data_IF_298783869084
#
_entry.id   IF_298783869084
#
_cell.length_a   1.000
_cell.length_b   1.000
_cell.length_c   1.000
_cell.angle_alpha   90.00
_cell.angle_beta   90.00
_cell.angle_gamma   90.00
#
_symmetry.space_group_name_H-M   'P 1'
#
loop_
_entity.id
_entity.type
_entity.pdbx_description
1 polymer ?
#
# COMPACT_ATOMS: atom_id res chain seq x y z
N UNK A 1 -27.02 -33.91 -0.20
CA UNK A 1 -25.93 -32.60 0.64
C UNK A 1 -25.72 -31.90 0.30
N UNK A 2 -26.47 -30.76 0.57
CA UNK A 2 -26.25 -28.91 0.15
C UNK A 2 -24.43 -28.80 0.53
N UNK A 3 -23.73 -28.68 0.04
CA UNK A 3 -22.81 -27.87 0.32
C UNK A 3 -23.17 -26.57 0.31
N UNK A 4 -23.16 -25.75 1.67
CA UNK A 4 -23.50 -24.29 1.80
C UNK A 4 -21.91 -23.84 0.82
N UNK A 5 -22.00 -23.45 -0.10
CA UNK A 5 -20.41 -22.70 -0.19
C UNK A 5 -20.65 -21.38 0.44
N UNK A 6 -19.23 -21.24 1.32
CA UNK A 6 -18.96 -20.28 2.21
C UNK A 6 -19.25 -18.47 0.85
N UNK A 7 -20.19 -17.68 1.13
CA UNK A 7 -20.30 -16.58 0.64
C UNK A 7 -18.82 -15.97 0.49
N UNK A 8 -18.39 -15.59 -0.92
CA UNK A 8 -16.99 -15.11 -1.30
C UNK A 8 -16.87 -13.90 -1.09
N UNK A 9 -16.24 -13.51 -0.12
CA UNK A 9 -15.52 -12.10 0.66
C UNK A 9 -15.86 -11.04 -0.52
N UNK A 10 -16.10 -10.02 -0.33
CA UNK A 10 -16.56 -8.82 -1.30
C UNK A 10 -15.03 -8.19 -0.89
N UNK A 11 -14.77 -7.04 -1.91
CA UNK A 11 -13.51 -6.39 -1.57
C UNK A 11 -13.27 -5.34 -0.37
N UNK A 12 -14.92 -4.82 -0.28
CA UNK A 12 -15.13 -3.84 0.99
C UNK A 12 -15.17 -4.67 2.69
N UNK A 13 -15.51 -5.61 2.08
CA UNK A 13 -15.50 -6.66 3.64
C UNK A 13 -13.89 -6.97 3.68
N UNK A 14 -13.09 -7.26 2.55
CA UNK A 14 -11.54 -7.70 2.59
C UNK A 14 -10.84 -6.19 3.84
N UNK A 15 -10.86 -5.01 2.44
CA UNK A 15 -10.69 -3.62 3.32
C UNK A 15 -10.93 -3.26 4.07
N UNK A 16 -12.40 -3.95 5.05
CA UNK A 16 -12.40 -3.06 6.27
C UNK A 16 -12.16 -4.41 7.55
N UNK A 17 -11.34 -5.54 7.18
CA UNK A 17 -11.29 -6.54 8.02
C UNK A 17 -9.70 -6.44 7.93
N UNK A 18 -8.75 -5.56 6.99
CA UNK A 18 -7.83 -5.75 7.00
C UNK A 18 -7.14 -4.69 7.57
N UNK A 19 -8.22 -2.85 7.62
CA UNK A 19 -8.13 -1.61 8.32
C UNK A 19 -8.21 -2.01 9.86
N UNK A 20 -9.02 -2.99 10.36
CA UNK A 20 -9.20 -3.35 11.69
C UNK A 20 -8.31 -4.21 12.37
N UNK A 21 -7.54 -4.98 11.58
CA UNK A 21 -6.32 -5.61 11.97
C UNK A 21 -4.84 -4.60 11.70
N UNK A 22 -5.11 -3.75 11.34
CA UNK A 22 -3.83 -3.22 11.45
C UNK A 22 -3.96 -2.51 12.84
N UNK A 23 -5.43 -1.07 12.44
CA UNK A 23 -5.75 -0.56 13.77
C UNK A 23 -5.60 -1.05 15.00
N UNK A 24 -5.83 -2.51 15.38
CA UNK A 24 -5.49 -3.07 16.42
C UNK A 24 -4.46 -3.21 17.05
N UNK A 25 -3.35 -3.78 15.53
CA UNK A 25 -2.09 -3.62 16.01
C UNK A 25 -1.50 -2.28 16.03
N UNK A 26 -1.70 -1.31 15.86
CA UNK A 26 -1.14 0.25 15.82
C UNK A 26 -1.64 0.62 17.63
N UNK A 27 -3.04 -0.24 17.81
CA UNK A 27 -3.37 0.20 19.20
C UNK A 27 -2.19 -0.42 20.58
N UNK A 28 -2.15 -1.66 20.15
CA UNK A 28 -1.54 -2.74 21.02
C UNK A 28 0.00 -1.87 21.24
N UNK A 29 0.68 -1.91 19.87
CA UNK A 29 2.15 -0.84 19.53
C UNK A 29 2.43 0.55 20.33
N UNK A 30 1.12 1.32 20.58
CA UNK A 30 0.99 2.16 21.00
C UNK A 30 1.15 2.35 22.48
N UNK A 31 0.88 0.60 23.06
CA UNK A 31 0.81 1.12 24.84
C UNK A 31 1.88 -0.05 24.59
N UNK A 32 2.56 -0.67 24.39
CA UNK A 32 4.23 -1.07 24.69
C UNK A 32 5.00 -0.93 22.84
N UNK A 33 5.95 0.76 22.65
CA UNK A 33 6.34 0.92 21.60
C UNK A 33 7.50 0.12 20.96
N UNK A 34 8.50 -0.52 22.23
CA UNK A 34 9.37 -1.34 22.01
C UNK A 34 9.24 -2.52 22.09
N UNK A 35 8.43 -3.15 22.13
CA UNK A 35 7.26 -4.69 22.11
C UNK A 35 8.12 -5.22 20.93
N UNK A 36 8.86 -6.21 20.60
CA UNK A 36 9.27 -6.44 19.32
C UNK A 36 8.41 -7.41 18.44
N UNK A 37 7.60 -7.73 19.52
CA UNK A 37 6.20 -8.84 19.07
C UNK A 37 4.93 -8.42 18.48
N UNK A 38 5.02 -7.19 18.99
CA UNK A 38 4.17 -5.95 18.48
C UNK A 38 4.33 -5.44 17.31
N UNK A 39 5.63 -4.79 17.26
CA UNK A 39 6.04 -4.08 15.86
C UNK A 39 6.20 -5.09 14.44
N UNK A 40 6.21 -6.42 15.16
CA UNK A 40 6.06 -7.40 14.13
C UNK A 40 4.92 -7.74 13.66
N UNK A 41 3.86 -7.55 14.53
CA UNK A 41 2.60 -7.65 14.27
C UNK A 41 1.94 -6.71 13.38
N UNK A 42 2.17 -5.17 14.09
CA UNK A 42 2.04 -4.47 12.80
C UNK A 42 2.65 -5.06 10.97
N UNK A 43 3.64 -5.35 11.32
CA UNK A 43 4.29 -5.28 9.93
C UNK A 43 3.42 -6.27 9.09
N UNK A 44 3.19 -7.35 10.03
CA UNK A 44 2.40 -8.30 9.14
C UNK A 44 1.22 -8.39 8.78
N UNK A 45 0.44 -7.45 9.28
CA UNK A 45 -0.59 -6.58 9.55
C UNK A 45 -1.04 -6.17 8.18
N UNK A 46 0.15 -5.74 7.64
CA UNK A 46 0.63 -4.74 6.51
C UNK A 46 0.93 -5.22 5.49
N UNK A 47 1.42 -6.40 5.66
CA UNK A 47 1.74 -7.28 4.59
C UNK A 47 0.88 -8.02 4.31
N UNK A 48 -0.06 -8.35 4.80
CA UNK A 48 -1.47 -9.09 4.69
C UNK A 48 -2.52 -7.91 4.02
N UNK A 49 -2.25 -7.03 3.73
CA UNK A 49 -3.04 -6.00 3.63
C UNK A 49 -3.18 -5.82 1.90
N UNK A 50 -1.62 -5.34 1.88
CA UNK A 50 -1.03 -4.58 0.61
C UNK A 50 -0.05 -5.59 -0.50
N UNK A 51 -0.65 -5.25 -1.63
CA UNK A 51 0.26 -5.98 -2.57
C UNK A 51 1.60 -5.55 -3.22
N UNK A 52 2.14 -5.14 -2.54
CA UNK A 52 3.76 -4.70 -2.76
C UNK A 52 4.43 -4.74 -4.13
N UNK A 53 4.42 -6.05 -4.13
CA UNK A 53 4.50 -6.43 -5.57
C UNK A 53 4.12 -5.86 -6.73
N UNK A 54 3.00 -5.86 -7.18
CA UNK A 54 1.89 -5.51 -8.32
C UNK A 54 2.43 -3.30 -8.08
N UNK A 55 2.39 -2.73 -6.95
CA UNK A 55 2.66 -1.55 -6.61
C UNK A 55 4.52 -1.74 -7.06
N UNK A 56 4.68 -2.27 -7.21
CA UNK A 56 6.09 -2.00 -7.64
C UNK A 56 6.25 -2.19 -8.76
N UNK A 57 5.49 -3.27 -9.79
CA UNK A 57 5.65 -2.75 -10.65
C UNK A 57 4.86 -1.93 -11.56
N UNK A 58 4.10 -1.55 -11.19
CA UNK A 58 3.15 -0.16 -11.67
C UNK A 58 3.95 0.91 -11.85
N UNK A 59 5.17 1.03 -10.62
CA UNK A 59 5.66 2.16 -10.62
C UNK A 59 7.06 2.08 -11.14
N UNK A 60 7.28 1.25 -12.18
CA UNK A 60 7.98 1.28 -13.34
C UNK A 60 7.40 1.43 -14.57
N UNK A 61 6.30 0.66 -14.47
CA UNK A 61 5.05 0.73 -15.67
C UNK A 61 5.70 0.01 -17.57
N UNK A 62 5.73 0.19 -18.27
CA UNK A 62 7.01 -0.36 -19.50
C UNK A 62 8.58 -0.33 -19.03
N UNK A 63 9.35 0.23 -18.30
CA UNK A 63 9.92 -0.36 -17.40
C UNK A 63 10.43 -1.98 -16.93
N UNK A 64 9.47 -2.68 -16.30
CA UNK A 64 9.72 -3.98 -15.80
C UNK A 64 9.93 -4.65 -16.86
N UNK A 65 9.13 -4.40 -18.03
CA UNK A 65 9.62 -5.85 -19.48
C UNK A 65 10.89 -5.67 -19.66
N UNK A 66 11.65 -4.61 -19.95
CA UNK A 66 12.89 -4.33 -20.11
C UNK A 66 13.96 -4.85 -18.80
N UNK A 67 13.50 -4.78 -17.89
CA UNK A 67 14.13 -5.51 -16.54
C UNK A 67 14.48 -6.84 -17.21
N UNK A 68 15.85 -7.03 -17.14
CA UNK A 68 16.20 -8.43 -16.82
C UNK A 68 15.69 -9.48 -15.59
N UNK A 69 15.89 -10.68 -15.52
CA UNK A 69 15.04 -11.19 -14.58
C UNK A 69 15.80 -11.27 -13.05
N UNK A 70 17.11 -10.91 -13.46
CA UNK A 70 17.65 -10.44 -12.21
C UNK A 70 17.75 -9.30 -11.84
N UNK A 71 17.65 -8.37 -12.71
CA UNK A 71 17.29 -6.80 -12.10
C UNK A 71 15.62 -6.50 -11.51
N UNK A 72 14.87 -7.75 -12.25
CA UNK A 72 13.09 -7.97 -11.87
C UNK A 72 13.44 -8.30 -10.30
N UNK A 73 14.22 -9.26 -9.84
CA UNK A 73 14.72 -9.81 -8.69
C UNK A 73 14.97 -8.59 -7.29
N UNK A 74 16.07 -7.96 -7.67
CA UNK A 74 16.69 -7.10 -7.21
C UNK A 74 15.96 -5.98 -6.79
N UNK A 75 14.94 -5.36 -8.18
CA UNK A 75 14.04 -4.56 -7.35
C UNK A 75 13.17 -4.40 -6.74
N UNK A 76 12.08 -5.86 -6.79
CA UNK A 76 11.33 -6.32 -5.67
C UNK A 76 11.70 -6.21 -4.74
N UNK A 77 13.08 -6.65 -4.45
CA UNK A 77 12.92 -7.04 -3.07
C UNK A 77 13.83 -5.69 -2.62
N UNK A 78 14.50 -4.32 -2.89
CA UNK A 78 14.37 -3.49 -2.23
C UNK A 78 13.37 -2.32 -2.29
N UNK A 79 12.83 -2.37 -2.96
CA UNK A 79 11.46 -1.34 -3.27
C UNK A 79 10.54 -2.09 -1.94
N UNK A 80 10.27 -3.62 -1.81
CA UNK A 80 9.70 -4.38 -0.94
C UNK A 80 10.28 -3.93 0.40
N UNK A 81 11.19 -3.73 0.39
CA UNK A 81 11.74 -3.53 1.54
C UNK A 81 11.70 -1.95 2.24
N UNK A 82 11.87 -1.24 1.22
CA UNK A 82 11.76 0.21 1.69
C UNK A 82 10.22 0.90 1.70
N UNK A 83 9.08 0.44 1.00
CA UNK A 83 7.96 0.46 0.86
C UNK A 83 6.81 0.27 2.11
N UNK A 84 7.45 -1.38 2.68
CA UNK A 84 7.03 -1.32 3.59
C UNK A 84 7.60 -0.96 4.79
N UNK A 85 8.21 -0.73 4.91
CA UNK A 85 9.10 0.27 6.24
C UNK A 85 8.52 1.56 6.31
N UNK A 86 8.49 2.63 5.03
CA UNK A 86 8.18 3.54 5.15
C UNK A 86 6.46 3.42 5.64
N UNK A 87 5.24 2.57 4.76
CA UNK A 87 4.03 2.50 5.54
C UNK A 87 4.00 1.85 7.23
N UNK A 88 4.81 1.49 7.72
CA UNK A 88 4.96 0.87 9.02
C UNK A 88 4.80 2.27 9.82
N UNK A 89 6.15 2.68 9.47
CA UNK A 89 6.78 4.38 10.41
C UNK A 89 5.47 5.59 9.76
N UNK A 90 4.81 5.72 8.53
CA UNK A 90 3.58 6.34 8.28
C UNK A 90 2.36 6.05 9.62
N UNK A 91 2.17 4.65 9.50
CA UNK A 91 0.69 3.59 10.28
C UNK A 91 1.10 3.85 11.64
N UNK A 92 2.26 3.86 12.37
CA UNK A 92 3.10 3.94 13.94
C UNK A 92 2.53 5.14 14.25
N UNK A 93 2.78 6.49 13.34
CA UNK A 93 2.09 7.76 13.67
C UNK A 93 0.79 8.16 13.83
N UNK A 94 0.39 7.65 12.81
CA UNK A 94 -1.63 8.30 12.33
C UNK A 94 -2.02 7.07 12.89
N UNK A 95 -3.19 8.20 13.41
CA UNK A 95 -4.25 6.65 13.97
C UNK A 95 -5.53 7.55 13.91
N UNK A 96 -6.86 6.10 13.35
CA UNK A 96 -7.83 6.99 12.42
C UNK A 96 -8.66 6.90 14.21
N UNK A 97 -9.27 8.12 13.91
CA UNK A 97 -10.74 8.04 15.15
C UNK A 97 -11.84 7.24 14.30
N UNK A 98 -11.95 7.47 13.44
CA UNK A 98 -13.33 6.62 12.47
C UNK A 98 -12.62 6.70 10.75
N UNK A 99 -13.65 5.74 10.40
CA UNK A 99 -13.56 5.86 8.95
C UNK A 99 -14.77 5.53 8.28
N UNK A 100 -15.55 6.20 7.14
CA UNK A 100 -16.45 5.98 6.15
C UNK A 100 -16.47 5.88 4.85
N UNK A 101 -17.11 4.62 4.35
CA UNK A 101 -16.96 3.95 3.37
C UNK A 101 -17.72 4.38 1.93
N UNK A 102 -17.21 4.62 0.73
CA UNK A 102 -18.14 5.16 -0.65
C UNK A 102 -18.71 3.66 -0.76
N UNK A 103 -19.46 3.53 -1.65
CA UNK A 103 -20.13 2.40 -2.47
C UNK A 103 -18.89 1.64 -3.76
N UNK A 104 -17.94 0.40 -3.61
CA UNK A 104 -17.09 0.04 -4.24
C UNK A 104 -17.43 0.27 -5.65
N UNK A 105 -16.52 0.72 -6.62
CA UNK A 105 -16.81 0.85 -7.84
C UNK A 105 -15.65 -0.16 -8.64
N UNK A 106 -16.39 -1.19 -9.76
CA UNK A 106 -15.02 -1.89 -10.51
C UNK A 106 -15.80 -2.76 -10.86
N UNK A 107 -15.35 -4.15 -11.12
CA UNK A 107 -15.91 -5.21 -11.49
C UNK A 107 -14.84 -6.26 -10.35
N UNK A 108 -15.60 -7.81 -10.78
CA UNK A 108 -15.27 -8.75 -10.05
C UNK A 108 -13.36 -9.15 -9.79
N UNK A 109 -12.78 -8.26 -10.38
CA UNK A 109 -11.12 -8.43 -10.21
C UNK A 109 -10.63 -6.80 -9.98
N UNK A 110 -10.77 -6.47 -10.37
CA UNK A 110 -10.61 -4.68 -9.67
C UNK A 110 -11.87 -3.92 -9.36
N UNK A 111 -11.55 -3.04 -7.68
CA UNK A 111 -12.29 -2.08 -7.36
C UNK A 111 -11.56 -1.23 -6.92
N UNK A 112 -12.11 -0.03 -6.77
CA UNK A 112 -12.07 0.76 -6.16
C UNK A 112 -12.86 1.47 -4.96
N UNK A 113 -12.40 1.75 -3.58
CA UNK A 113 -13.13 2.50 -2.68
C UNK A 113 -12.57 3.36 -2.33
N UNK A 114 -13.43 4.35 -2.26
CA UNK A 114 -13.19 6.10 -1.40
C UNK A 114 -13.47 5.79 -0.30
N UNK A 115 -12.39 6.24 1.19
CA UNK A 115 -12.80 6.30 1.94
C UNK A 115 -12.67 8.44 2.62
N UNK A 116 -13.50 8.24 3.56
CA UNK A 116 -13.24 9.35 4.44
C UNK A 116 -12.62 8.94 5.84
N UNK A 117 -11.33 9.49 6.23
CA UNK A 117 -10.55 8.87 7.53
C UNK A 117 -10.53 10.21 8.36
N UNK A 118 -10.92 10.23 10.04
CA UNK A 118 -11.04 11.25 10.86
C UNK A 118 -9.81 10.65 11.34
N UNK A 119 -9.14 11.57 11.79
CA UNK A 119 -7.60 11.40 12.66
C UNK A 119 -8.49 11.69 14.14
N UNK A 120 -7.01 11.15 15.16
CA UNK A 120 -7.56 11.05 16.81
C UNK A 120 -7.56 12.79 16.69
N UNK A 121 -6.61 14.14 16.24
CA UNK A 121 -7.21 14.94 16.43
C UNK A 121 -8.03 15.74 15.88
N UNK A 122 -9.06 15.04 14.96
CA UNK A 122 -10.13 15.46 14.29
C UNK A 122 -10.25 16.03 12.74
N UNK A 123 -9.09 15.94 12.53
CA UNK A 123 -8.79 16.02 10.79
C UNK A 123 -9.61 15.27 10.19
N UNK A 124 -9.97 15.73 8.98
CA UNK A 124 -10.94 14.33 8.02
C UNK A 124 -10.02 14.49 6.90
N UNK A 125 -9.44 13.75 5.74
CA UNK A 125 -9.00 13.01 4.75
C UNK A 125 -9.32 12.09 3.91
N UNK A 126 -9.64 12.07 2.63
CA UNK A 126 -10.08 11.25 1.66
C UNK A 126 -8.80 10.65 1.47
N UNK A 127 -9.11 8.81 1.08
CA UNK A 127 -7.95 7.99 1.10
C UNK A 127 -8.99 7.01 0.11
N UNK A 128 -8.35 6.71 -1.07
CA UNK A 128 -9.15 6.15 -2.36
C UNK A 128 -8.24 4.83 -2.30
N UNK A 129 -8.46 3.95 -2.41
CA UNK A 129 -7.97 2.22 -2.14
C UNK A 129 -8.62 1.40 -3.54
N UNK A 130 -7.10 1.23 -4.48
CA UNK A 130 -7.17 0.33 -5.53
C UNK A 130 -7.00 -1.26 -5.41
N UNK A 131 -7.86 -2.23 -5.26
CA UNK A 131 -7.82 -3.05 -5.10
C UNK A 131 -8.01 -4.28 -5.87
N UNK A 132 -7.64 -5.36 -6.03
CA UNK A 132 -7.80 -6.37 -6.94
C UNK A 132 -7.26 -7.80 -6.33
N UNK A 133 -8.32 -8.88 -7.17
CA UNK A 133 -7.98 -10.05 -6.55
C UNK A 133 -7.08 -10.77 -7.18
N UNK A 134 -6.64 -11.72 -6.31
CA UNK A 134 -5.43 -12.64 -7.02
C UNK A 134 -5.78 -14.06 -6.05
N UNK A 135 -5.85 -15.00 -6.61
CA UNK A 135 -6.12 -16.49 -6.47
C UNK A 135 -7.39 -16.88 -4.96
N UNK A 136 -8.36 -15.75 -5.74
CA UNK A 136 -10.10 -15.52 -4.76
C UNK A 136 -9.62 -14.36 -3.55
N UNK A 137 -8.53 -13.98 -3.22
CA UNK A 137 -8.06 -12.91 -2.24
C UNK A 137 -8.20 -11.71 -2.82
N UNK A 138 -8.44 -10.33 -2.12
CA UNK A 138 -8.63 -9.36 -2.27
C UNK A 138 -7.16 -8.58 -1.67
N UNK A 139 -6.57 -7.80 -2.23
CA UNK A 139 -5.47 -6.90 -1.94
C UNK A 139 -5.29 -4.97 -2.16
N UNK A 140 -5.17 -4.25 -1.62
CA UNK A 140 -4.53 -3.60 -1.81
C UNK A 140 -3.32 -3.16 -2.53
N UNK A 141 -3.42 -2.54 -3.96
CA UNK A 141 -1.86 -2.22 -4.32
C UNK A 141 -1.93 -1.18 -4.84
N UNK A 142 -3.03 0.07 -4.52
CA UNK A 142 -2.38 1.25 -4.27
C UNK A 142 -3.57 2.73 -4.05
N UNK A 143 -2.77 3.39 -3.75
CA UNK A 143 -3.82 4.38 -2.74
C UNK A 143 -3.39 6.22 -2.89
N UNK A 144 -4.78 6.44 -3.36
CA UNK A 144 -4.18 8.18 -3.43
C UNK A 144 -5.26 9.12 -2.11
N UNK A 145 -4.30 9.69 -1.92
CA UNK A 145 -4.50 10.70 -1.04
C UNK A 145 -5.21 12.44 -0.91
N UNK A 146 -6.55 12.39 -0.34
CA UNK A 146 -6.78 13.75 -0.99
C UNK A 146 -6.72 15.05 -0.19
N UNK A 147 -6.42 16.09 -0.94
CA UNK A 147 -6.27 17.52 -0.22
C UNK A 147 -7.27 17.61 0.46
N UNK A 148 -8.52 17.45 0.45
CA UNK A 148 -9.85 17.95 1.29
C UNK A 148 -10.10 16.17 1.45
N UNK A 149 -11.70 16.48 1.83
CA UNK A 149 -12.49 14.88 2.04
C UNK A 149 -13.38 14.71 0.33
N UNK A 150 -12.68 15.01 -0.50
CA UNK A 150 -13.20 14.18 -1.53
C UNK A 150 -11.59 14.25 -2.63
N UNK A 151 -11.54 12.91 -3.52
CA UNK A 151 -10.20 12.87 -4.57
C UNK A 151 -11.04 13.71 -5.50
N UNK A 152 -10.09 14.60 -6.28
CA UNK A 152 -9.91 15.33 -7.25
C UNK A 152 -9.47 14.38 -8.92
N UNK A 153 -9.51 15.60 -9.57
CA UNK A 153 -8.63 14.50 -10.83
C UNK A 153 -7.24 15.40 -10.64
N UNK A 154 -6.85 16.36 -9.96
CA UNK A 154 -5.76 16.70 -9.59
C UNK A 154 -4.35 15.81 -8.20
N UNK A 155 -5.27 14.73 -7.70
CA UNK A 155 -4.71 14.10 -6.99
C UNK A 155 -4.07 13.05 -7.11
N UNK A 156 -2.79 12.96 -7.24
CA UNK A 156 -1.83 11.87 -7.90
C UNK A 156 -2.25 10.69 -6.87
N UNK A 157 -1.64 9.04 -7.39
CA UNK A 157 -1.45 8.07 -6.81
C UNK A 157 -0.37 7.62 -6.32
N UNK A 158 -0.20 7.08 -5.33
CA UNK A 158 1.34 6.55 -4.90
C UNK A 158 2.36 6.07 -5.82
N UNK A 159 1.25 4.89 -6.61
CA UNK A 159 2.27 4.64 -7.72
C UNK A 159 2.46 5.55 -9.03
N UNK A 160 1.69 6.33 -8.88
CA UNK A 160 2.02 7.42 -10.34
C UNK A 160 2.91 8.32 -9.82
N UNK A 161 3.19 8.58 -8.21
CA UNK A 161 4.00 9.34 -8.10
C UNK A 161 5.47 8.72 -7.86
N UNK A 162 5.27 7.75 -7.86
CA UNK A 162 6.84 6.31 -7.86
C UNK A 162 7.08 6.50 -9.38
N UNK A 163 6.12 6.21 -10.21
CA UNK A 163 6.17 6.69 -11.84
C UNK A 163 7.02 7.61 -12.12
N UNK A 164 6.68 8.88 -11.94
CA UNK A 164 7.59 10.08 -12.46
C UNK A 164 8.28 9.95 -11.93
N UNK A 165 8.70 9.93 -10.80
CA UNK A 165 10.39 10.00 -10.12
C UNK A 165 11.33 8.70 -10.71
N UNK A 166 10.60 7.49 -10.76
CA UNK A 166 11.51 6.80 -11.36
C UNK A 166 11.89 6.71 -13.04
N UNK A 167 10.97 6.83 -13.76
CA UNK A 167 11.32 7.74 -14.96
C UNK A 167 12.01 8.37 -15.34
N UNK A 168 12.12 9.43 -14.25
CA UNK A 168 13.77 10.60 -14.49
C UNK A 168 15.07 9.73 -13.99
N UNK A 169 15.01 8.91 -12.96
CA UNK A 169 16.07 8.25 -12.69
C UNK A 169 16.42 7.34 -14.14
N UNK A 170 15.49 6.47 -14.06
CA UNK A 170 16.17 5.69 -15.50
C UNK A 170 16.12 6.26 -16.91
N UNK A 171 15.78 7.44 -16.97
CA UNK A 171 16.24 8.12 -18.19
C UNK A 171 17.25 8.58 -18.29
N UNK A 172 18.10 8.72 -17.08
CA UNK A 172 18.90 9.80 -16.75
C UNK A 172 20.54 9.17 -15.88
N UNK A 173 20.10 7.60 -15.25
CA UNK A 173 20.69 6.80 -15.16
C UNK A 173 20.46 5.06 -15.06
N UNK A 174 19.44 5.05 -16.00
CA UNK A 174 19.22 3.79 -16.87
C UNK A 174 18.54 3.19 -15.37
N UNK A 175 17.85 1.90 -15.83
CA UNK A 175 17.49 0.30 -14.62
C UNK A 175 18.47 0.24 -13.75
N UNK A 176 19.62 0.26 -13.77
CA UNK A 176 20.86 -0.34 -12.66
C UNK A 176 20.90 0.99 -11.79
N UNK A 177 20.99 2.64 -12.22
CA UNK A 177 21.08 3.13 -11.54
C UNK A 177 19.61 3.40 -10.59
N UNK A 178 18.56 3.47 -10.82
CA UNK A 178 17.39 3.13 -10.00
C UNK A 178 17.86 2.06 -9.13
N UNK A 179 17.92 0.87 -9.01
CA UNK A 179 18.34 -0.39 -8.11
C UNK A 179 19.59 0.86 -7.20
N UNK A 180 20.28 0.84 -7.78
CA UNK A 180 20.99 1.42 -6.78
C UNK A 180 20.91 2.31 -5.93
N UNK A 181 20.00 3.55 -6.67
CA UNK A 181 19.64 4.59 -5.53
C UNK A 181 18.27 4.31 -4.50
N UNK A 182 17.54 3.04 -5.03
CA UNK A 182 17.13 2.44 -3.98
C UNK A 182 17.63 1.70 -2.87
N UNK A 183 18.75 1.28 -3.13
CA UNK A 183 19.69 -0.04 -2.40
C UNK A 183 20.22 1.37 -1.43
N UNK A 184 20.99 2.61 -1.76
CA UNK A 184 21.39 3.39 -0.98
C UNK A 184 20.21 4.44 -0.31
N UNK A 185 19.08 4.17 -0.08
CA UNK A 185 18.21 4.55 0.57
C UNK A 185 18.22 3.74 1.44
N UNK A 186 17.63 2.29 1.60
CA UNK A 186 17.60 1.17 1.82
C UNK A 186 18.63 1.49 3.57
N UNK A 187 20.06 1.51 2.82
CA UNK A 187 21.16 1.36 3.55
C UNK A 187 21.31 2.65 4.41
N UNK A 188 20.82 3.84 3.79
CA UNK A 188 20.52 4.94 5.21
C UNK A 188 19.04 4.97 5.51
N UNK A 189 18.74 4.37 5.44
CA UNK A 189 17.30 4.12 6.53
C UNK A 189 16.12 5.39 6.76
N UNK A 190 16.51 6.12 4.62
CA UNK A 190 15.95 6.87 4.31
C UNK A 190 14.52 6.75 3.58
N UNK A 191 13.29 6.93 3.55
CA UNK A 191 12.12 6.89 2.89
C UNK A 191 12.16 7.26 1.38
N UNK A 192 11.56 6.42 0.70
CA UNK A 192 11.44 7.42 -0.98
C UNK A 192 10.47 8.11 -1.23
#
# INVERSE_FOLDING_TARGET
AYTTQAAEQTALQALKQRQRAIEQAQAALARAPRDTARQAALRDAITEAFDFDRLARESVGRHWNAMTPEQQRDYLTVFRSLVQRSTVRKLQRYRAAGTTYSAPTGNAQNTVITTIVTSTSGEKVAIQYKMHKVNGRWWVWDTTIGLDTEISDYDVSTAENYRSAFNRIIRDEGIPGLIAKLREKERKGSDL
#
